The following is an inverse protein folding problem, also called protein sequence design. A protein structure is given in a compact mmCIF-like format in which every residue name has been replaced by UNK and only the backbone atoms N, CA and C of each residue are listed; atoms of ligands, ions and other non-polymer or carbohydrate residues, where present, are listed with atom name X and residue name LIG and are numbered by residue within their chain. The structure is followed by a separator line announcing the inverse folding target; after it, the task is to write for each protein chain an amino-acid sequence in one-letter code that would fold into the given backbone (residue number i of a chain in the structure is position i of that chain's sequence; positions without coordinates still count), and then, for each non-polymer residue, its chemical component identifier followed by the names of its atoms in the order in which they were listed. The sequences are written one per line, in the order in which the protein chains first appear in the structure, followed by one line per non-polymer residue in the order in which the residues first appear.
data_IF_007033018020
#
_entry.id   IF_007033018020
#
_cell.length_a   1.000
_cell.length_b   1.000
_cell.length_c   1.000
_cell.angle_alpha   90.00
_cell.angle_beta   90.00
_cell.angle_gamma   90.00
#
_symmetry.space_group_name_H-M   'P 1'
#
loop_
_entity.id
_entity.type
_entity.pdbx_description
1 polymer ?
#
# COMPACT_ATOMS: atom_id res chain seq x y z
N UNK A 1 18.02 -34.45 22.66
CA UNK A 1 17.62 -34.27 21.18
C UNK A 1 17.50 -32.94 21.15
N UNK A 2 16.68 -32.05 21.82
CA UNK A 2 16.64 -30.88 21.59
C UNK A 2 18.10 -30.36 21.92
N UNK A 3 18.68 -30.27 23.44
CA UNK A 3 20.00 -29.71 23.05
C UNK A 3 21.02 -29.98 21.85
N UNK A 4 20.93 -31.42 21.08
CA UNK A 4 21.67 -31.25 20.36
C UNK A 4 21.64 -30.87 18.71
N UNK A 5 19.77 -30.41 18.80
CA UNK A 5 19.49 -29.64 17.77
C UNK A 5 20.16 -28.47 17.61
N UNK A 6 19.96 -27.75 19.01
CA UNK A 6 20.23 -26.36 19.46
C UNK A 6 21.37 -26.13 19.30
N UNK A 7 22.50 -26.74 19.89
CA UNK A 7 24.13 -26.96 19.01
C UNK A 7 24.29 -26.71 17.62
N UNK A 8 23.70 -27.16 16.70
CA UNK A 8 23.25 -27.47 15.84
C UNK A 8 22.79 -26.22 14.53
N UNK A 9 21.23 -25.63 15.13
CA UNK A 9 20.64 -24.89 14.76
C UNK A 9 21.04 -23.31 15.22
N UNK A 10 21.79 -23.23 16.15
CA UNK A 10 21.60 -21.81 17.21
C UNK A 10 20.74 -21.30 17.26
N UNK A 11 19.53 -21.97 17.90
CA UNK A 11 18.29 -21.47 18.15
C UNK A 11 17.07 -21.95 18.53
N UNK A 12 16.83 -22.08 19.47
CA UNK A 12 16.19 -22.72 20.56
C UNK A 12 14.49 -23.14 19.96
N UNK A 13 13.80 -22.02 19.44
CA UNK A 13 12.87 -22.55 19.19
C UNK A 13 12.49 -22.92 18.10
N UNK A 14 13.35 -22.86 17.35
CA UNK A 14 13.46 -24.18 15.25
C UNK A 14 13.89 -25.28 16.33
N UNK A 15 14.62 -25.58 17.38
CA UNK A 15 15.11 -27.14 17.43
C UNK A 15 13.98 -27.68 18.50
N UNK A 16 13.01 -26.74 19.36
CA UNK A 16 12.21 -27.51 19.68
C UNK A 16 10.90 -28.00 18.73
N UNK A 17 10.79 -27.08 17.70
CA UNK A 17 9.31 -26.71 16.91
C UNK A 17 10.01 -28.38 16.06
N UNK A 18 11.04 -28.50 15.42
CA UNK A 18 11.44 -29.46 14.53
C UNK A 18 11.86 -31.16 15.29
N UNK A 19 11.66 -30.72 16.62
CA UNK A 19 11.60 -32.38 17.59
C UNK A 19 10.15 -32.45 17.73
N UNK A 20 9.10 -31.43 17.79
CA UNK A 20 7.92 -31.88 17.99
C UNK A 20 7.24 -32.46 16.16
N UNK A 21 7.94 -31.90 15.46
CA UNK A 21 7.46 -31.96 13.88
C UNK A 21 8.01 -33.78 13.68
N UNK A 22 9.14 -34.04 14.31
CA UNK A 22 9.62 -35.24 13.78
C UNK A 22 9.08 -36.18 15.06
N UNK A 23 8.52 -35.89 15.79
CA UNK A 23 7.46 -36.85 16.51
C UNK A 23 5.81 -36.67 15.96
N UNK A 24 5.69 -35.96 15.59
CA UNK A 24 4.51 -36.32 14.93
C UNK A 24 4.63 -37.02 13.17
N UNK A 25 5.52 -36.65 12.68
CA UNK A 25 5.89 -37.69 11.28
C UNK A 25 6.37 -39.10 11.89
N UNK A 26 6.99 -39.31 13.06
CA UNK A 26 6.90 -40.41 13.86
C UNK A 26 5.79 -41.59 14.03
N UNK A 27 4.89 -40.80 14.35
CA UNK A 27 3.18 -41.40 15.08
C UNK A 27 3.20 -42.06 13.61
N UNK A 28 3.14 -41.24 12.59
CA UNK A 28 2.49 -41.54 11.18
C UNK A 28 2.97 -42.25 10.52
N UNK A 29 4.33 -42.16 10.60
CA UNK A 29 5.61 -43.35 9.91
C UNK A 29 5.54 -44.89 10.61
N UNK A 30 5.92 -44.76 11.49
CA UNK A 30 5.31 -46.09 12.60
C UNK A 30 4.54 -46.86 12.82
N UNK A 31 3.01 -46.23 12.25
CA UNK A 31 2.14 -47.01 11.95
C UNK A 31 1.84 -47.60 11.26
N UNK A 32 2.59 -47.04 10.14
CA UNK A 32 2.35 -47.73 8.94
C UNK A 32 3.30 -48.70 8.36
N UNK A 33 4.35 -48.39 8.50
CA UNK A 33 5.62 -48.74 8.31
C UNK A 33 6.42 -49.56 9.60
N UNK A 34 6.10 -49.64 10.86
CA UNK A 34 6.72 -50.26 11.62
C UNK A 34 7.72 -49.09 12.75
N UNK A 35 8.04 -49.78 13.96
CA UNK A 35 8.47 -49.12 14.72
C UNK A 35 10.39 -49.11 14.17
N UNK A 36 11.24 -48.04 13.60
CA UNK A 36 12.28 -48.86 13.18
C UNK A 36 13.23 -49.45 14.25
N UNK A 37 14.23 -50.09 13.76
CA UNK A 37 15.54 -50.92 14.86
C UNK A 37 16.13 -49.73 15.97
N UNK A 38 15.78 -48.59 15.36
CA UNK A 38 16.46 -47.45 16.16
C UNK A 38 15.70 -46.29 16.05
N UNK A 39 15.08 -46.35 16.98
CA UNK A 39 13.65 -44.97 17.06
C UNK A 39 14.42 -44.18 17.09
N UNK A 40 15.30 -43.58 18.01
CA UNK A 40 16.25 -41.96 18.73
C UNK A 40 16.96 -41.45 17.46
N UNK A 41 17.54 -42.49 16.84
CA UNK A 41 18.60 -42.10 15.82
C UNK A 41 17.42 -41.72 14.54
N UNK A 42 16.47 -42.43 14.52
CA UNK A 42 15.18 -41.97 12.93
C UNK A 42 14.82 -40.17 13.70
N UNK A 43 14.63 -40.39 14.83
CA UNK A 43 13.59 -39.01 15.62
C UNK A 43 14.97 -37.83 15.19
N UNK A 44 15.86 -37.64 15.58
CA UNK A 44 16.85 -37.20 15.77
C UNK A 44 17.71 -36.49 14.07
N UNK A 45 17.28 -37.55 12.75
CA UNK A 45 17.76 -37.48 12.05
C UNK A 45 16.83 -36.40 11.15
N UNK A 46 15.52 -36.86 11.56
CA UNK A 46 13.96 -36.43 10.78
C UNK A 46 14.23 -35.16 11.27
N UNK A 47 14.14 -34.92 12.94
CA UNK A 47 14.34 -33.33 13.48
C UNK A 47 15.32 -32.81 12.52
N UNK A 48 16.54 -33.08 12.52
CA UNK A 48 17.68 -32.40 11.84
C UNK A 48 17.40 -31.81 10.42
N UNK A 49 16.51 -32.82 9.43
CA UNK A 49 16.07 -32.41 8.35
C UNK A 49 15.25 -31.24 8.62
N UNK A 50 13.73 -31.10 9.47
CA UNK A 50 13.24 -30.72 9.50
C UNK A 50 13.51 -29.33 9.83
N UNK A 51 14.58 -28.88 10.19
CA UNK A 51 15.11 -27.52 10.94
C UNK A 51 16.00 -27.16 9.61
N UNK A 52 16.98 -28.15 9.38
CA UNK A 52 17.27 -28.00 7.72
C UNK A 52 15.98 -26.90 6.75
N UNK A 53 15.09 -28.01 6.59
CA UNK A 53 13.77 -27.31 5.56
C UNK A 53 13.23 -26.00 5.99
N UNK A 54 13.01 -25.67 7.30
CA UNK A 54 12.42 -24.50 7.40
C UNK A 54 13.71 -23.61 7.43
N UNK A 55 14.66 -23.53 7.86
CA UNK A 55 16.07 -22.70 7.74
C UNK A 55 15.66 -22.42 6.12
N UNK A 56 16.00 -23.25 5.55
CA UNK A 56 15.99 -23.01 3.66
C UNK A 56 14.41 -22.54 3.18
N UNK A 57 13.65 -22.70 3.52
CA UNK A 57 12.33 -21.84 3.29
C UNK A 57 12.28 -20.28 3.83
N UNK A 58 12.57 -20.27 5.05
CA UNK A 58 13.13 -18.55 5.56
C UNK A 58 14.13 -18.20 4.88
N UNK A 59 15.03 -18.23 4.32
CA UNK A 59 16.37 -18.20 3.40
C UNK A 59 15.47 -17.61 2.16
N UNK A 60 14.72 -18.77 1.60
CA UNK A 60 14.29 -18.36 0.52
C UNK A 60 12.25 -17.20 0.84
N UNK A 61 11.79 -16.88 1.56
CA UNK A 61 11.31 -16.03 1.93
C UNK A 61 12.18 -14.76 1.59
N UNK A 62 13.19 -14.70 2.66
CA UNK A 62 13.68 -13.37 2.63
C UNK A 62 14.34 -13.14 1.00
N UNK A 63 14.76 -14.09 0.86
CA UNK A 63 15.32 -13.56 -0.95
C UNK A 63 14.15 -13.25 -2.03
N UNK A 64 12.77 -13.36 -1.25
CA UNK A 64 11.86 -13.04 -2.53
C UNK A 64 10.81 -11.94 -1.76
N UNK A 65 10.98 -11.26 -0.70
CA UNK A 65 10.46 -10.65 -0.19
C UNK A 65 10.50 -9.30 -0.78
N UNK A 66 11.56 -8.77 -1.29
CA UNK A 66 12.07 -7.98 -1.91
C UNK A 66 11.63 -7.65 -3.51
N UNK A 67 11.74 -8.87 -4.20
CA UNK A 67 10.79 -9.55 -5.26
C UNK A 67 8.95 -8.98 -5.34
N UNK A 68 8.57 -9.14 -4.28
CA UNK A 68 7.27 -8.74 -4.04
C UNK A 68 7.01 -7.46 -4.23
N UNK A 69 7.76 -6.20 -3.39
CA UNK A 69 7.58 -5.02 -3.85
C UNK A 69 8.13 -4.57 -4.88
N UNK A 70 6.56 -4.05 -5.37
CA UNK A 70 6.42 -3.16 -6.18
C UNK A 70 7.19 -2.51 -6.43
N UNK A 71 7.63 -1.73 -6.49
CA UNK A 71 8.07 0.16 -6.06
C UNK A 71 6.90 0.62 -6.52
N UNK A 72 6.28 1.61 -5.64
CA UNK A 72 5.08 2.19 -5.51
C UNK A 72 6.12 3.77 -5.80
N UNK A 73 6.27 3.85 -7.30
CA UNK A 73 7.23 5.33 -7.88
C UNK A 73 6.07 6.49 -6.78
N UNK A 74 6.63 6.10 -5.88
CA UNK A 74 6.45 7.58 -4.94
C UNK A 74 7.12 8.93 -5.37
N UNK A 75 7.95 8.66 -6.56
CA UNK A 75 8.01 10.18 -7.74
C UNK A 75 7.05 10.13 -8.25
N UNK A 76 5.34 9.65 -8.48
CA UNK A 76 4.38 10.26 -8.58
C UNK A 76 3.82 11.47 -8.14
N UNK A 77 4.75 12.52 -7.95
CA UNK A 77 4.20 14.07 -7.87
C UNK A 77 3.31 13.93 -8.55
N UNK A 78 1.88 14.86 -7.92
CA UNK A 78 1.02 15.09 -8.71
C UNK A 78 1.17 15.80 -10.32
N UNK A 79 2.58 15.99 -10.64
CA UNK A 79 2.50 16.49 -11.40
C UNK A 79 2.91 15.58 -12.87
N UNK A 80 2.97 14.36 -12.43
CA UNK A 80 2.74 13.00 -13.43
C UNK A 80 1.91 12.79 -13.71
N UNK A 81 0.12 12.84 -13.30
CA UNK A 81 -0.65 12.70 -13.23
C UNK A 81 -1.04 13.26 -15.05
N UNK A 82 -1.00 12.75 -16.34
CA UNK A 82 -1.00 13.03 -17.43
C UNK A 82 -2.28 13.34 -18.33
N UNK A 83 -3.20 13.70 -17.01
CA UNK A 83 -4.62 14.01 -16.70
C UNK A 83 -5.11 15.22 -17.29
N UNK A 84 -4.88 16.30 -17.82
CA UNK A 84 -5.23 17.76 -18.32
C UNK A 84 -6.60 18.15 -17.26
N UNK A 85 -7.61 17.29 -17.45
CA UNK A 85 -8.79 17.09 -17.03
C UNK A 85 -8.87 17.29 -15.32
N UNK A 86 -8.33 16.57 -14.64
CA UNK A 86 -7.94 16.45 -13.10
C UNK A 86 -7.04 17.37 -12.90
N UNK A 87 -5.98 18.04 -12.89
CA UNK A 87 -5.31 19.55 -13.31
C UNK A 87 -6.44 20.43 -13.25
N UNK A 88 -7.43 20.77 -14.61
CA UNK A 88 -8.16 21.40 -14.74
C UNK A 88 -9.26 21.80 -12.99
N UNK A 89 -10.03 20.45 -12.86
CA UNK A 89 -10.60 20.46 -11.46
C UNK A 89 -10.06 21.03 -10.01
N UNK A 90 -8.43 20.71 -9.99
CA UNK A 90 -8.08 20.93 -8.66
C UNK A 90 -7.60 22.28 -8.64
N UNK A 91 -7.30 23.15 -9.81
CA UNK A 91 -7.24 24.41 -10.17
C UNK A 91 -9.06 25.42 -10.18
N UNK A 92 -9.44 24.54 -10.59
CA UNK A 92 -11.24 25.46 -10.09
C UNK A 92 -11.26 24.81 -8.87
N UNK A 93 -10.84 24.52 -8.03
CA UNK A 93 -10.93 23.94 -6.21
C UNK A 93 -10.47 24.91 -5.41
N UNK A 94 -9.23 26.09 -6.15
CA UNK A 94 -8.30 26.83 -4.80
C UNK A 94 -8.75 27.62 -4.17
N UNK A 95 -8.59 27.85 -2.67
CA UNK A 95 -9.38 28.40 -1.91
C UNK A 95 -9.12 30.05 -2.09
N UNK A 96 -8.08 30.57 -3.00
CA UNK A 96 -8.15 31.75 -3.40
C UNK A 96 -9.04 32.24 -4.49
N UNK A 97 -10.18 31.42 -5.37
CA UNK A 97 -11.20 31.56 -5.64
C UNK A 97 -12.06 31.30 -5.09
N UNK A 98 -13.15 32.36 -4.65
CA UNK A 98 -13.92 32.26 -4.10
C UNK A 98 -15.25 30.81 -4.78
N UNK A 99 -16.19 30.67 -3.86
CA UNK A 99 -17.20 29.18 -4.33
C UNK A 99 -17.80 29.62 -4.99
N UNK A 100 -18.17 30.63 -5.49
CA UNK A 100 -19.12 30.72 -6.32
C UNK A 100 -18.24 30.96 -7.94
N UNK A 101 -17.38 31.29 -8.06
CA UNK A 101 -16.00 31.28 -9.08
C UNK A 101 -15.53 29.92 -9.40
N UNK A 102 -15.63 29.13 -8.30
CA UNK A 102 -15.25 27.73 -8.16
C UNK A 102 -16.19 26.80 -8.95
N UNK A 103 -17.08 26.74 -8.40
CA UNK A 103 -18.19 26.13 -8.83
C UNK A 103 -18.66 26.64 -10.21
N UNK A 104 -18.94 28.04 -11.18
CA UNK A 104 -18.32 28.69 -12.38
C UNK A 104 -17.60 27.93 -13.52
N UNK A 105 -16.27 27.45 -12.58
CA UNK A 105 -15.22 27.54 -13.46
C UNK A 105 -15.50 25.76 -13.68
N UNK A 106 -15.73 24.94 -12.68
CA UNK A 106 -15.76 23.22 -13.05
C UNK A 106 -17.11 23.08 -13.55
N UNK A 107 -18.38 24.08 -13.52
CA UNK A 107 -19.68 23.62 -14.47
C UNK A 107 -19.20 23.98 -16.08
N UNK A 108 -18.94 23.35 -16.92
CA UNK A 108 -18.82 23.63 -18.59
C UNK A 108 -19.94 23.93 -18.74
N UNK A 109 -20.76 24.89 -18.14
CA UNK A 109 -22.25 25.53 -18.62
C UNK A 109 -21.93 26.95 -19.16
N UNK A 110 -23.07 26.91 -19.61
CA UNK A 110 -23.21 28.56 -20.35
C UNK A 110 -22.97 29.54 -19.08
N UNK A 111 -22.85 30.75 -18.98
CA UNK A 111 -22.68 32.09 -18.33
C UNK A 111 -24.24 32.39 -17.58
N UNK A 112 -25.37 32.56 -18.47
CA UNK A 112 -26.29 32.38 -18.03
C UNK A 112 -27.10 31.39 -17.54
N UNK A 113 -26.97 30.25 -17.64
CA UNK A 113 -27.18 28.75 -16.72
C UNK A 113 -26.61 29.33 -15.03
N UNK A 114 -25.65 29.27 -15.34
CA UNK A 114 -24.43 29.92 -13.98
C UNK A 114 -24.93 30.77 -13.52
N UNK A 115 -25.28 31.81 -13.99
CA UNK A 115 -26.28 33.10 -13.02
C UNK A 115 -27.50 32.61 -12.77
N UNK A 116 -28.11 32.13 -13.75
CA UNK A 116 -29.53 31.69 -12.82
C UNK A 116 -29.25 30.91 -11.66
N UNK A 117 -28.55 29.83 -11.85
CA UNK A 117 -28.22 28.73 -10.55
C UNK A 117 -27.51 29.30 -8.88
N UNK A 118 -26.97 30.56 -8.99
CA UNK A 118 -26.55 31.30 -8.00
C UNK A 118 -27.47 32.82 -8.01
N UNK A 119 -28.56 32.98 -8.40
CA UNK A 119 -29.63 34.09 -8.42
C UNK A 119 -29.19 35.46 -8.55
N UNK A 120 -28.07 35.42 -9.53
CA UNK A 120 -27.37 37.18 -10.21
C UNK A 120 -27.95 37.40 -11.14
N UNK A 121 -27.91 38.40 -11.84
CA UNK A 121 -27.36 39.07 -13.56
C UNK A 121 -26.36 38.02 -14.02
N UNK A 122 -26.75 38.17 -15.08
CA UNK A 122 -25.49 37.57 -16.36
C UNK A 122 -24.07 38.61 -16.52
N UNK A 123 -24.31 39.80 -16.19
CA UNK A 123 -22.92 40.46 -16.44
C UNK A 123 -22.53 40.35 -15.05
N UNK A 124 -22.79 40.03 -13.80
CA UNK A 124 -22.14 40.01 -12.13
C UNK A 124 -20.99 38.40 -12.44
N UNK A 125 -22.08 37.39 -13.21
CA UNK A 125 -21.27 36.43 -12.97
C UNK A 125 -20.72 36.10 -14.59
N UNK A 126 -20.72 36.92 -15.55
CA UNK A 126 -19.30 37.12 -16.30
C UNK A 126 -18.34 38.38 -15.78
N UNK A 127 -18.55 38.92 -15.07
CA UNK A 127 -17.68 39.65 -14.20
C UNK A 127 -16.87 38.39 -12.87
N UNK A 128 -17.70 37.58 -12.62
CA UNK A 128 -16.80 37.22 -11.44
C UNK A 128 -15.83 36.08 -12.28
N UNK A 129 -16.47 35.21 -13.47
CA UNK A 129 -15.73 34.40 -14.42
C UNK A 129 -14.64 34.55 -14.55
N UNK A 130 -14.37 36.13 -15.19
CA UNK A 130 -13.20 36.74 -15.38
C UNK A 130 -12.20 37.01 -14.85
N UNK A 131 -12.47 37.51 -13.44
CA UNK A 131 -11.69 37.31 -12.07
C UNK A 131 -11.33 35.96 -12.21
N UNK A 132 -11.96 35.41 -12.12
CA UNK A 132 -11.70 33.72 -11.40
C UNK A 132 -10.88 33.20 -12.18
N UNK A 133 -10.84 33.25 -13.91
CA UNK A 133 -9.76 32.93 -14.91
C UNK A 133 -8.60 33.85 -15.06
N UNK A 134 -8.48 35.27 -14.72
CA UNK A 134 -7.66 36.03 -14.05
C UNK A 134 -6.59 35.59 -13.14
N UNK A 135 -7.06 34.94 -11.62
CA UNK A 135 -6.48 34.34 -10.65
C UNK A 135 -6.16 33.24 -11.17
N UNK A 136 -6.77 31.99 -12.05
CA UNK A 136 -5.95 31.03 -12.85
C UNK A 136 -4.90 30.96 -13.70
N UNK A 137 -4.88 32.25 -14.58
CA UNK A 137 -3.97 32.27 -15.10
C UNK A 137 -2.73 32.79 -14.63
N UNK A 138 -2.65 33.55 -12.90
CA UNK A 138 -1.42 34.22 -12.85
C UNK A 138 -1.10 32.95 -12.07
N UNK A 139 -0.81 31.66 -12.58
CA UNK A 139 0.65 31.00 -11.84
C UNK A 139 0.20 30.43 -10.46
N UNK A 140 -1.23 30.58 -9.92
CA UNK A 140 -1.47 29.75 -8.59
C UNK A 140 -0.47 28.63 -8.20
N UNK A 141 0.65 28.60 -7.35
CA UNK A 141 1.44 27.44 -7.14
C UNK A 141 0.28 26.33 -6.64
N UNK A 142 0.28 25.32 -7.66
CA UNK A 142 -0.22 23.85 -7.20
C UNK A 142 0.41 23.20 -6.28
N UNK A 143 -0.49 23.02 -5.18
CA UNK A 143 -0.18 22.70 -3.68
C UNK A 143 -1.13 22.23 -3.44
N UNK A 144 -1.27 20.53 -3.06
CA UNK A 144 -1.69 19.97 -1.83
C UNK A 144 -2.09 20.62 -0.81
N UNK A 145 -3.33 21.27 -0.72
CA UNK A 145 -3.91 21.46 0.51
C UNK A 145 -3.28 20.88 2.09
N UNK A 146 -2.99 21.50 2.95
CA UNK A 146 -2.33 21.18 4.25
C UNK A 146 -3.88 20.34 4.79
N UNK A 147 -3.50 19.57 6.22
CA UNK A 147 -4.71 18.80 6.60
C UNK A 147 -5.21 20.02 7.50
N UNK A 148 -4.96 21.00 7.66
CA UNK A 148 -6.05 22.24 8.70
C UNK A 148 -6.65 23.14 7.17
N UNK A 149 -6.45 22.42 6.09
CA UNK A 149 -7.38 24.00 4.77
C UNK A 149 -8.06 22.57 4.29
N UNK A 150 -8.54 21.44 4.93
CA UNK A 150 -9.55 20.41 4.19
C UNK A 150 -10.54 20.46 5.05
N UNK A 151 -11.92 20.67 4.28
CA UNK A 151 -13.02 20.59 5.46
C UNK A 151 -13.29 19.16 5.94
N UNK A 152 -13.32 19.49 7.33
CA UNK A 152 -13.52 17.82 8.32
C UNK A 152 -15.10 17.79 8.18
#
# INVERSE_FOLDING_TARGET
MVGTLVRATRDLDLAEDAVQDAFESAIAAWARDGIPDSPAAWLITTARRKAIDRQRREMTLTRKLPLLIVPCDDESSIDDIPDERLRLIFTCCHPAIAIEGRVALALRLETAAIARLFVVPTATMAARVTRAKKIARSGIAYRVPEARELPG
#
